data_IF_246057691190
#
_entry.id   IF_246057691190
#
_cell.length_a   1.000
_cell.length_b   1.000
_cell.length_c   1.000
_cell.angle_alpha   90.00
_cell.angle_beta   90.00
_cell.angle_gamma   90.00
#
_symmetry.space_group_name_H-M   'P 1'
#
loop_
_entity.id
_entity.type
_entity.pdbx_description
1 polymer ?
#
# COMPACT_ATOMS: atom_id res chain seq x y z
N UNK A 1 -46.38 13.98 13.67
CA UNK A 1 -44.95 14.40 13.95
C UNK A 1 -44.16 13.67 12.89
N UNK A 2 -42.89 14.42 12.56
CA UNK A 2 -41.89 13.85 12.09
C UNK A 2 -41.25 12.41 12.71
N UNK A 3 -41.16 11.67 12.33
CA UNK A 3 -40.26 10.60 13.10
C UNK A 3 -39.15 10.95 13.96
N UNK A 4 -38.68 9.83 14.95
CA UNK A 4 -37.96 10.25 16.07
C UNK A 4 -36.42 10.14 15.58
N UNK A 5 -35.31 11.12 15.49
CA UNK A 5 -33.99 10.90 14.89
C UNK A 5 -33.75 9.28 15.23
N UNK A 6 -33.34 8.55 14.15
CA UNK A 6 -32.70 7.50 14.57
C UNK A 6 -31.29 7.19 14.93
N UNK A 7 -31.70 7.11 16.56
CA UNK A 7 -30.38 6.78 17.46
C UNK A 7 -29.07 6.35 17.04
N UNK A 8 -27.90 6.39 16.65
CA UNK A 8 -26.59 5.92 15.93
C UNK A 8 -26.59 4.37 16.44
N UNK A 9 -26.84 3.41 15.56
CA UNK A 9 -27.25 1.94 16.15
C UNK A 9 -26.12 1.46 17.36
N UNK A 10 -24.74 2.22 17.87
CA UNK A 10 -23.39 2.46 18.12
C UNK A 10 -23.79 2.74 19.56
N UNK A 11 -25.06 2.82 19.94
CA UNK A 11 -24.82 3.58 21.70
C UNK A 11 -26.01 2.55 22.32
N UNK A 12 -26.42 1.02 21.87
CA UNK A 12 -27.23 0.57 23.06
C UNK A 12 -26.08 0.12 23.86
N UNK A 13 -26.60 0.12 25.00
CA UNK A 13 -26.13 0.01 26.36
C UNK A 13 -25.65 -1.70 26.90
N UNK A 14 -26.35 -2.51 25.80
CA UNK A 14 -26.53 -3.93 25.82
C UNK A 14 -25.30 -4.79 24.98
N UNK A 15 -24.40 -3.77 24.24
CA UNK A 15 -23.33 -4.23 23.45
C UNK A 15 -22.54 -4.86 23.91
N UNK A 16 -21.85 -6.11 24.10
CA UNK A 16 -20.65 -6.75 24.46
C UNK A 16 -19.41 -5.76 24.07
N UNK A 17 -19.14 -5.43 23.38
CA UNK A 17 -18.43 -4.22 22.17
C UNK A 17 -18.70 -3.22 21.35
N UNK A 18 -18.20 -2.37 21.26
CA UNK A 18 -18.81 -0.95 20.57
C UNK A 18 -18.66 -1.20 18.94
N UNK A 19 -18.01 -2.01 18.67
CA UNK A 19 -17.43 -2.20 17.36
C UNK A 19 -16.01 -3.24 17.25
N UNK A 20 -15.35 -3.62 15.88
CA UNK A 20 -14.34 -3.87 15.62
C UNK A 20 -13.26 -3.50 15.56
N UNK A 21 -12.46 -3.74 16.44
CA UNK A 21 -10.95 -2.78 16.20
C UNK A 21 -9.71 -3.88 16.23
N UNK A 22 -8.90 -3.30 15.67
CA UNK A 22 -7.04 -3.87 14.85
C UNK A 22 -6.38 -2.99 15.75
N UNK A 23 -4.97 -4.37 15.54
CA UNK A 23 -4.00 -3.49 16.51
C UNK A 23 -2.54 -4.08 15.64
N UNK A 24 -1.75 -2.86 15.02
CA UNK A 24 -0.64 -3.34 14.64
C UNK A 24 0.90 -3.57 14.73
N UNK A 25 0.89 -4.38 15.77
CA UNK A 25 2.91 -4.07 16.47
C UNK A 25 3.67 -3.01 16.00
N UNK A 26 3.75 -3.36 14.09
CA UNK A 26 4.99 -2.49 13.64
C UNK A 26 4.80 -1.06 13.60
N UNK A 27 3.63 -0.23 13.57
CA UNK A 27 3.27 0.84 13.50
C UNK A 27 2.73 1.71 14.83
N UNK A 28 2.08 0.83 15.59
CA UNK A 28 2.24 1.56 17.03
C UNK A 28 1.17 0.43 17.65
N UNK A 29 1.25 0.88 19.19
CA UNK A 29 -0.06 0.03 20.42
C UNK A 29 -0.97 0.25 20.16
N UNK A 30 -1.62 1.22 19.44
CA UNK A 30 -3.27 1.71 19.61
C UNK A 30 -4.08 1.01 18.74
N UNK A 31 -5.18 0.77 19.28
CA UNK A 31 -6.36 -0.14 18.65
C UNK A 31 -7.32 0.73 18.27
N UNK A 32 -7.57 0.72 16.77
CA UNK A 32 -8.28 1.75 15.83
C UNK A 32 -9.48 0.55 15.13
N UNK A 33 -10.13 1.19 14.44
CA UNK A 33 -10.46 0.50 12.93
C UNK A 33 -9.70 0.23 11.97
N UNK A 34 -10.54 -0.80 11.13
CA UNK A 34 -9.59 -1.05 9.68
C UNK A 34 -9.66 0.32 9.37
N UNK A 35 -10.17 1.36 8.89
CA UNK A 35 -9.72 2.27 8.36
C UNK A 35 -9.08 3.52 8.65
N UNK A 36 -8.99 3.60 9.93
CA UNK A 36 -8.19 4.00 10.44
C UNK A 36 -6.73 3.84 10.40
N UNK A 37 -6.24 2.53 10.85
CA UNK A 37 -5.36 1.73 10.60
C UNK A 37 -4.43 1.80 8.95
N UNK A 38 -5.63 2.04 7.92
CA UNK A 38 -4.97 2.37 6.73
C UNK A 38 -4.71 3.22 6.58
N UNK A 39 -5.18 4.69 7.17
CA UNK A 39 -4.51 6.02 6.96
C UNK A 39 -2.83 5.81 7.99
N UNK A 40 -2.90 5.45 8.83
CA UNK A 40 -1.88 5.14 9.87
C UNK A 40 -0.60 4.64 9.42
N UNK A 41 -1.08 3.63 8.54
CA UNK A 41 0.05 2.65 8.18
C UNK A 41 0.53 3.17 6.60
N UNK A 42 -0.14 4.09 5.81
CA UNK A 42 0.06 5.14 4.80
C UNK A 42 1.45 6.14 5.69
N UNK A 43 0.65 6.86 6.68
CA UNK A 43 1.57 7.91 7.27
C UNK A 43 2.90 7.22 7.33
N UNK A 44 2.79 6.26 8.34
CA UNK A 44 3.81 5.69 8.85
C UNK A 44 4.73 4.94 8.07
N UNK A 45 4.32 4.59 6.78
CA UNK A 45 4.97 4.20 5.55
C UNK A 45 5.76 5.51 4.36
N UNK A 46 4.81 6.18 4.01
CA UNK A 46 5.74 7.86 3.81
C UNK A 46 5.98 8.33 4.84
N UNK A 47 6.48 8.89 6.28
CA UNK A 47 7.27 9.15 7.15
C UNK A 47 9.22 8.19 6.59
N UNK A 48 7.98 6.97 7.20
CA UNK A 48 9.70 6.19 6.49
C UNK A 48 10.28 6.34 5.23
N UNK A 49 9.93 6.57 3.85
CA UNK A 49 10.28 6.42 2.70
C UNK A 49 11.64 7.38 3.01
N UNK A 50 11.77 8.29 3.66
CA UNK A 50 12.91 9.29 3.65
C UNK A 50 14.41 8.29 4.10
N UNK A 51 14.19 7.01 4.70
CA UNK A 51 15.07 6.16 5.16
C UNK A 51 15.51 4.95 4.11
N UNK A 52 14.73 4.87 4.01
CA UNK A 52 14.52 3.22 2.75
C UNK A 52 13.31 3.47 2.18
N UNK A 53 13.72 4.41 0.80
CA UNK A 53 12.72 4.59 -0.31
C UNK A 53 12.26 3.24 -0.70
N UNK A 54 13.09 2.58 -1.55
CA UNK A 54 13.24 0.91 -2.02
C UNK A 54 12.20 0.45 -1.26
N UNK A 55 12.45 -0.16 -0.38
CA UNK A 55 11.56 -1.57 1.07
C UNK A 55 10.58 -0.90 1.04
N UNK A 56 10.42 0.65 1.64
CA UNK A 56 9.25 1.00 1.92
C UNK A 56 8.25 1.15 0.66
N UNK A 57 8.41 1.60 -0.79
CA UNK A 57 7.49 1.49 -1.55
C UNK A 57 6.98 0.15 -2.19
N UNK A 58 7.90 -0.53 -1.50
CA UNK A 58 7.24 -2.18 -1.56
C UNK A 58 6.51 -2.29 -1.22
N UNK A 59 6.37 -2.05 -0.09
CA UNK A 59 5.59 -2.10 1.20
C UNK A 59 4.21 -1.48 1.02
N UNK A 60 4.07 0.10 0.26
CA UNK A 60 3.16 0.76 0.19
C UNK A 60 2.59 0.35 -1.24
N UNK A 61 3.25 -0.53 -2.19
CA UNK A 61 2.48 -1.33 -3.28
C UNK A 61 1.68 -2.01 -2.98
N UNK A 62 1.83 -3.13 -1.85
CA UNK A 62 1.35 -3.98 -1.42
C UNK A 62 0.06 -3.98 -0.51
N UNK A 63 0.20 -2.66 0.54
CA UNK A 63 -0.21 -2.50 1.27
C UNK A 63 -1.36 -1.84 1.46
N UNK A 64 -1.59 -0.32 0.47
CA UNK A 64 -1.96 0.73 0.15
C UNK A 64 -3.30 0.64 -1.04
N UNK A 65 -2.92 -0.85 -1.59
CA UNK A 65 -3.71 -0.98 -3.32
C UNK A 65 -4.97 -1.84 -2.82
N UNK A 66 -5.92 -1.63 -2.97
CA UNK A 66 -7.11 -2.47 -2.57
C UNK A 66 -7.03 -3.38 -3.30
N UNK A 67 -7.06 -3.39 -4.97
CA UNK A 67 -7.10 -4.03 -6.02
C UNK A 67 -5.96 -5.63 -5.88
N UNK A 68 -5.55 -6.57 -5.08
CA UNK A 68 -4.87 -7.57 -5.29
C UNK A 68 -4.21 -7.85 -7.01
N UNK A 69 -4.91 -8.24 -8.03
CA UNK A 69 -5.13 -8.36 -9.52
C UNK A 69 -4.50 -7.13 -10.12
N UNK A 70 -4.79 -5.87 -10.05
CA UNK A 70 -3.71 -4.81 -10.30
C UNK A 70 -2.33 -4.87 -9.51
N UNK A 71 -2.60 -5.06 -8.43
CA UNK A 71 -0.90 -4.83 -7.44
C UNK A 71 -0.23 -5.81 -8.03
N UNK A 72 -0.41 -7.62 -8.27
CA UNK A 72 0.24 -8.34 -8.79
C UNK A 72 0.68 -8.15 -10.61
N UNK A 73 -0.42 -7.62 -11.54
CA UNK A 73 -0.37 -7.01 -12.44
C UNK A 73 0.74 -5.65 -12.54
N UNK A 74 0.78 -5.03 -11.77
CA UNK A 74 1.93 -3.98 -11.64
C UNK A 74 3.16 -4.29 -11.14
N UNK A 75 3.44 -5.92 -10.36
CA UNK A 75 4.86 -5.89 -9.83
C UNK A 75 5.04 -6.85 -11.31
N UNK A 76 4.77 -7.67 -11.96
CA UNK A 76 5.13 -8.17 -13.09
C UNK A 76 5.73 -7.26 -14.31
N UNK A 77 4.66 -5.87 -14.07
CA UNK A 77 5.29 -5.11 -15.42
C UNK A 77 6.43 -4.18 -14.68
N UNK A 78 6.25 -3.81 -13.50
CA UNK A 78 7.93 -3.49 -12.80
C UNK A 78 9.05 -4.11 -12.86
N UNK A 79 8.94 -5.59 -12.41
CA UNK A 79 10.24 -6.63 -12.69
C UNK A 79 10.48 -6.86 -13.84
N UNK A 80 9.35 -6.69 -15.56
CA UNK A 80 10.35 -6.45 -16.78
C UNK A 80 10.82 -5.46 -16.52
N UNK A 81 10.38 -4.43 -16.14
CA UNK A 81 11.23 -3.18 -16.69
C UNK A 81 12.73 -2.89 -15.89
N UNK A 82 12.94 -3.92 -15.13
CA UNK A 82 14.05 -4.10 -14.40
C UNK A 82 15.13 -4.81 -15.07
N UNK A 83 14.36 -6.25 -15.24
CA UNK A 83 14.91 -7.22 -15.83
C UNK A 83 14.81 -6.72 -17.25
N UNK A 84 14.66 -6.24 -18.25
CA UNK A 84 15.11 -5.87 -19.08
C UNK A 84 16.18 -4.43 -18.76
N UNK A 85 16.29 -3.76 -18.31
CA UNK A 85 17.42 -3.21 -17.58
C UNK A 85 18.86 -4.00 -17.60
N UNK A 86 18.44 -5.01 -16.46
CA UNK A 86 19.65 -6.27 -15.81
C UNK A 86 20.32 -6.86 -17.04
N UNK A 87 19.15 -7.24 -17.87
CA UNK A 87 19.85 -8.07 -18.93
C UNK A 87 20.48 -7.46 -20.30
N UNK A 88 19.73 -6.02 -20.42
CA UNK A 88 20.23 -5.52 -21.49
C UNK A 88 21.25 -4.15 -21.13
N UNK A 89 21.89 -3.77 -20.23
CA UNK A 89 22.36 -2.51 -19.67
C UNK A 89 22.39 -1.47 -20.44
N UNK A 90 23.06 -1.80 -21.69
CA UNK A 90 23.71 -0.87 -22.80
C UNK A 90 22.56 -0.23 -23.57
N UNK A 91 21.23 -0.95 -23.44
CA UNK A 91 19.81 -0.68 -24.55
C UNK A 91 19.10 0.38 -24.04
N UNK A 92 19.59 1.73 -25.04
CA UNK A 92 18.91 2.38 -24.30
C UNK A 92 17.84 2.56 -24.45
N UNK A 93 16.71 2.06 -25.40
CA UNK A 93 15.30 1.91 -25.18
C UNK A 93 14.56 1.40 -23.93
N UNK A 94 15.16 0.31 -23.14
CA UNK A 94 15.15 0.35 -22.15
C UNK A 94 15.35 0.66 -20.53
N UNK A 95 16.10 1.63 -21.43
CA UNK A 95 16.14 3.21 -19.86
C UNK A 95 15.37 4.19 -19.76
N UNK A 96 14.36 4.12 -20.81
CA UNK A 96 13.18 4.97 -20.83
C UNK A 96 11.82 4.64 -20.98
N UNK A 97 11.10 4.90 -19.85
CA UNK A 97 9.49 4.29 -20.07
C UNK A 97 8.81 5.93 -20.17
N UNK A 98 7.96 5.78 -21.52
CA UNK A 98 7.36 7.04 -21.45
C UNK A 98 5.73 6.82 -20.42
N UNK A 99 5.65 7.88 -19.99
CA UNK A 99 4.14 8.40 -18.95
C UNK A 99 2.86 7.73 -19.69
N UNK A 100 3.04 8.26 -20.85
CA UNK A 100 1.55 8.30 -21.69
C UNK A 100 1.68 6.74 -22.26
N UNK A 101 2.38 5.90 -21.90
CA UNK A 101 2.54 4.41 -22.65
C UNK A 101 1.20 3.90 -22.35
N UNK A 102 0.90 3.00 -22.75
CA UNK A 102 -0.55 2.62 -22.32
C UNK A 102 -0.78 1.27 -21.73
N UNK A 103 0.86 0.40 -22.01
CA UNK A 103 0.56 -0.37 -20.45
C UNK A 103 1.14 0.31 -19.22
N UNK A 104 2.06 1.86 -18.88
CA UNK A 104 2.10 2.06 -17.83
C UNK A 104 0.82 2.53 -17.14
N UNK A 105 0.19 3.32 -18.26
CA UNK A 105 -1.14 3.80 -17.87
C UNK A 105 -1.90 2.78 -16.91
N UNK A 106 -2.25 1.94 -17.94
CA UNK A 106 -3.13 1.00 -17.20
C UNK A 106 -2.74 -0.02 -16.55
N UNK A 107 -1.63 -0.46 -16.05
CA UNK A 107 -0.83 -0.95 -15.15
C UNK A 107 -0.14 -0.64 -13.99
N UNK A 108 0.31 0.58 -14.21
CA UNK A 108 1.26 1.27 -12.90
C UNK A 108 1.41 2.57 -12.25
N UNK A 109 0.33 3.37 -13.60
CA UNK A 109 0.22 4.69 -13.41
C UNK A 109 -1.05 5.18 -12.01
N UNK A 110 -1.70 3.93 -12.08
CA UNK A 110 -2.70 4.41 -10.84
C UNK A 110 -2.78 3.66 -9.48
N UNK A 111 -1.63 2.82 -8.87
CA UNK A 111 -1.33 2.29 -7.58
C UNK A 111 -0.31 3.26 -7.06
N UNK A 112 -0.62 3.30 -5.90
CA UNK A 112 0.38 3.76 -5.15
C UNK A 112 1.65 3.65 -4.61
N UNK A 113 2.31 4.08 -4.46
CA UNK A 113 3.47 3.79 -4.43
C UNK A 113 4.91 3.24 -5.20
N UNK A 114 4.60 3.63 -6.32
CA UNK A 114 4.92 2.90 -7.79
C UNK A 114 5.81 3.82 -8.68
N UNK A 115 5.84 5.18 -7.98
CA UNK A 115 7.02 6.36 -8.34
C UNK A 115 7.86 6.06 -7.84
N UNK A 116 7.36 6.18 -6.33
CA UNK A 116 8.53 5.96 -5.59
C UNK A 116 9.42 5.22 -5.47
N UNK A 117 8.89 3.94 -5.99
CA UNK A 117 9.99 2.60 -6.15
C UNK A 117 10.71 2.87 -7.27
N UNK A 118 9.92 3.30 -8.48
CA UNK A 118 10.76 3.59 -9.73
C UNK A 118 11.71 4.30 -9.37
N UNK A 119 11.60 5.66 -8.44
CA UNK A 119 12.65 6.72 -8.17
C UNK A 119 13.73 6.03 -7.24
N UNK A 120 13.01 5.28 -6.29
CA UNK A 120 14.49 3.99 -5.52
C UNK A 120 15.60 3.41 -6.39
N UNK A 121 14.44 3.10 -7.57
CA UNK A 121 15.24 1.92 -8.66
C UNK A 121 16.30 2.82 -9.93
N UNK A 122 16.01 3.75 -9.21
CA UNK A 122 17.05 4.81 -10.11
C UNK A 122 16.69 5.71 -10.98
N UNK A 123 15.14 5.54 -11.60
CA UNK A 123 14.23 5.99 -12.60
C UNK A 123 14.27 7.50 -12.33
N UNK A 124 14.49 8.83 -13.19
CA UNK A 124 14.27 10.19 -12.75
C UNK A 124 12.74 10.22 -13.88
N UNK A 125 12.16 11.06 -13.37
CA UNK A 125 10.98 12.01 -14.52
C UNK A 125 11.76 13.43 -14.98
N UNK A 126 11.73 13.23 -16.21
CA UNK A 126 12.09 14.01 -17.40
C UNK A 126 11.33 14.29 -18.40
N UNK A 127 10.89 15.50 -18.77
CA UNK A 127 10.44 15.88 -19.95
C UNK A 127 11.45 15.88 -21.42
N UNK A 128 10.95 14.80 -22.22
CA UNK A 128 11.64 15.10 -23.20
C UNK A 128 11.10 14.89 -24.80
N UNK A 129 11.42 15.86 -26.05
CA UNK A 129 10.93 16.00 -27.12
C UNK A 129 10.66 14.63 -27.52
N UNK A 130 8.97 14.40 -27.90
CA UNK A 130 8.74 13.20 -28.55
C UNK A 130 7.36 13.66 -29.92
N UNK A 131 7.68 13.40 -31.41
CA UNK A 131 6.93 14.13 -31.85
C UNK A 131 6.23 15.59 -31.82
N UNK A 132 6.97 16.24 -31.99
CA UNK A 132 7.18 17.90 -32.02
C UNK A 132 6.82 18.64 -30.86
N UNK A 133 6.07 17.48 -29.91
CA UNK A 133 5.56 17.96 -27.96
C UNK A 133 6.45 17.23 -27.17
N UNK A 134 6.52 17.93 -26.12
CA UNK A 134 7.14 17.61 -24.97
C UNK A 134 6.38 16.56 -23.94
N UNK A 135 6.98 15.41 -23.39
CA UNK A 135 6.17 14.75 -23.28
C UNK A 135 6.84 14.36 -22.04
N UNK A 136 6.68 13.68 -20.28
CA UNK A 136 7.18 13.31 -19.35
C UNK A 136 7.75 11.82 -20.10
N UNK A 137 8.95 11.42 -19.41
CA UNK A 137 9.54 9.94 -19.64
C UNK A 137 10.20 9.80 -18.07
N UNK A 138 10.14 8.53 -17.55
CA UNK A 138 11.37 8.05 -17.08
C UNK A 138 12.58 7.54 -17.34
N UNK A 139 12.92 8.26 -17.00
CA UNK A 139 14.91 7.76 -17.86
C UNK A 139 15.62 7.28 -16.26
N UNK A 140 16.10 6.14 -16.76
CA UNK A 140 16.74 5.19 -16.15
C UNK A 140 18.17 5.89 -15.94
N UNK A 141 18.86 6.55 -14.65
CA UNK A 141 20.86 7.26 -14.28
C UNK A 141 21.27 6.02 -14.96
N UNK A 142 22.43 6.13 -15.80
CA UNK A 142 23.38 5.91 -16.06
C UNK A 142 24.28 4.79 -15.20
N UNK A 143 24.46 6.23 -14.08
CA UNK A 143 25.24 5.58 -12.67
C UNK A 143 24.82 4.63 -12.11
N UNK A 144 23.43 4.49 -11.69
CA UNK A 144 22.76 3.37 -11.16
C UNK A 144 23.29 1.90 -11.68
N UNK A 145 23.40 1.92 -13.39
CA UNK A 145 24.21 0.67 -13.81
C UNK A 145 25.34 0.11 -12.97
N UNK A 146 26.24 0.68 -12.03
CA UNK A 146 27.23 0.00 -11.22
C UNK A 146 26.52 -0.83 -9.73
N UNK A 147 24.96 -0.40 -9.96
CA UNK A 147 24.10 -1.04 -8.40
C UNK A 147 23.05 -1.73 -9.20
N UNK A 148 23.70 -2.76 -10.18
CA UNK A 148 22.56 -3.44 -10.62
C UNK A 148 22.43 -4.57 -9.45
N UNK A 149 22.80 -4.82 -8.51
CA UNK A 149 22.63 -5.56 -7.58
C UNK A 149 21.61 -5.74 -6.39
N UNK A 150 21.29 -3.86 -6.44
CA UNK A 150 20.28 -3.17 -5.92
C UNK A 150 19.04 -3.37 -6.71
N UNK A 151 19.08 -3.27 -7.64
CA UNK A 151 17.84 -3.21 -9.00
C UNK A 151 17.47 -4.92 -8.47
N UNK A 152 18.47 -5.73 -8.19
CA UNK A 152 18.17 -7.09 -8.14
C UNK A 152 16.87 -7.26 -6.94
N UNK A 153 17.78 -6.51 -5.82
CA UNK A 153 17.47 -6.89 -4.21
C UNK A 153 15.66 -6.41 -4.57
N UNK A 154 15.78 -5.00 -5.30
CA UNK A 154 14.31 -4.39 -4.84
C UNK A 154 13.06 -5.54 -6.13
N UNK A 155 13.50 -6.13 -6.64
CA UNK A 155 13.25 -6.81 -7.80
C UNK A 155 12.89 -8.09 -6.81
N UNK A 156 13.43 -8.90 -5.65
CA UNK A 156 12.99 -9.64 -5.05
C UNK A 156 12.36 -9.46 -3.95
N UNK A 157 12.60 -8.37 -3.34
CA UNK A 157 11.62 -7.31 -2.41
C UNK A 157 10.16 -7.26 -2.69
N UNK A 158 9.98 -6.41 -4.38
CA UNK A 158 8.86 -6.41 -4.49
C UNK A 158 8.48 -7.71 -4.54
N UNK A 159 8.92 -9.26 -5.01
CA UNK A 159 7.77 -10.29 -5.22
C UNK A 159 7.71 -10.87 -3.74
N UNK A 160 8.46 -10.72 -2.62
CA UNK A 160 8.59 -11.29 -1.23
C UNK A 160 7.88 -10.03 -0.76
N UNK A 161 7.86 -9.08 -0.53
CA UNK A 161 6.83 -8.58 0.59
C UNK A 161 5.61 -8.43 0.39
N UNK A 162 4.90 -8.72 1.57
CA UNK A 162 3.60 -9.25 2.46
C UNK A 162 3.35 -7.77 2.59
N UNK A 163 2.02 -7.08 2.69
CA UNK A 163 1.52 -6.57 3.34
C UNK A 163 1.11 -6.50 4.49
N UNK A 164 1.12 -5.19 5.04
CA UNK A 164 1.25 -5.17 6.57
C UNK A 164 -0.04 -5.72 7.20
N UNK A 165 0.23 -6.68 7.95
CA UNK A 165 -0.90 -7.53 8.48
C UNK A 165 -1.60 -6.81 9.55
N UNK A 166 -3.14 -6.67 9.71
CA UNK A 166 -3.88 -6.24 10.96
C UNK A 166 -3.94 -6.97 11.70
N UNK A 167 -3.90 -7.23 13.12
CA UNK A 167 -4.30 -8.40 14.02
C UNK A 167 -5.83 -7.87 14.00
N UNK A 168 -6.70 -8.70 14.64
CA UNK A 168 -7.74 -8.16 15.41
C UNK A 168 -7.83 -8.21 16.80
N UNK A 169 -8.23 -6.94 17.22
CA UNK A 169 -8.21 -6.98 18.45
C UNK A 169 -9.19 -7.43 19.35
N UNK A 170 -9.04 -8.83 19.78
CA UNK A 170 -10.47 -9.44 20.64
C UNK A 170 -10.92 -8.76 21.70
N UNK A 171 -9.89 -7.76 22.42
CA UNK A 171 -10.93 -7.19 23.84
C UNK A 171 -11.19 -8.02 24.44
N UNK A 172 -10.10 -8.77 24.90
CA UNK A 172 -10.32 -10.09 26.27
C UNK A 172 -10.68 -9.10 27.89
N UNK A 173 -11.62 -9.61 27.57
CA UNK A 173 -12.83 -8.91 29.29
C UNK A 173 -12.33 -9.92 30.24
N UNK A 174 -12.45 -9.52 31.18
CA UNK A 174 -12.69 -10.15 32.82
C UNK A 174 -13.96 -9.91 33.15
N UNK A 175 -15.19 -10.23 32.99
CA UNK A 175 -16.74 -9.68 33.82
C UNK A 175 -16.95 -10.31 34.83
N UNK A 176 -17.88 -9.58 35.53
CA UNK A 176 -18.29 -9.94 37.04
C UNK A 176 -19.66 -10.87 36.50
N UNK A 177 -20.36 -11.89 36.76
CA UNK A 177 -21.75 -12.62 36.60
C UNK A 177 -22.87 -11.56 36.31
N UNK A 178 -22.66 -10.55 37.05
CA UNK A 178 -23.75 -9.30 36.93
C UNK A 178 -23.79 -8.56 35.51
N UNK A 179 -22.50 -8.37 35.18
CA UNK A 179 -22.03 -7.52 33.83
C UNK A 179 -22.31 -8.52 32.78
N UNK A 180 -21.97 -9.79 32.71
CA UNK A 180 -22.31 -10.89 31.60
C UNK A 180 -23.44 -11.17 31.53
N UNK A 181 -24.27 -11.21 32.20
CA UNK A 181 -25.80 -10.93 32.04
C UNK A 181 -26.48 -9.68 31.02
N UNK A 182 -25.83 -9.11 31.52
CA UNK A 182 -26.34 -7.46 30.55
C UNK A 182 -25.55 -7.80 29.10
N UNK A 183 -24.56 -8.38 29.24
CA UNK A 183 -23.58 -7.63 27.83
C UNK A 183 -23.42 -8.62 27.00
N UNK A 184 -24.86 -9.30 26.27
CA UNK A 184 -24.82 -10.63 25.49
C UNK A 184 -25.00 -10.12 23.72
N UNK A 185 -24.68 -8.67 23.33
CA UNK A 185 -25.23 -8.62 21.97
C UNK A 185 -24.18 -7.76 21.22
N UNK A 186 -23.91 -8.72 20.52
CA UNK A 186 -22.25 -8.52 19.14
C UNK A 186 -22.67 -7.25 18.27
N UNK A 187 -21.87 -6.22 17.82
CA UNK A 187 -22.50 -5.35 16.93
C UNK A 187 -22.92 -5.88 15.40
N UNK A 188 -23.75 -5.64 14.91
CA UNK A 188 -23.40 -6.92 13.63
C UNK A 188 -22.50 -6.13 12.21
N UNK A 189 -21.70 -5.08 12.83
CA UNK A 189 -20.43 -4.89 12.34
C UNK A 189 -19.25 -6.49 12.67
N UNK A 190 -19.55 -6.95 13.55
CA UNK A 190 -18.98 -8.21 13.98
C UNK A 190 -19.50 -9.56 12.90
N UNK A 191 -20.04 -9.34 12.00
CA UNK A 191 -20.47 -10.61 11.09
C UNK A 191 -21.10 -10.00 9.68
N UNK A 192 -20.04 -9.11 9.22
CA UNK A 192 -20.22 -8.00 7.80
C UNK A 192 -18.60 -8.31 7.52
N UNK A 193 -18.02 -8.93 8.10
CA UNK A 193 -16.31 -9.19 8.28
C UNK A 193 -15.51 -9.54 6.91
#
# INVERSE_FOLDING_TARGET
EPPPPSEPEDMSPLLAVRGVYFKCPLVGPEILSKDEWKGKIKEFLYEQLADEKGLTACLIIHSCNKNKDKVEQCIETLSKYLENIIKNPDEEKYRKIRLSNRIFQEKVAGLEGVMEFLEAAGFRQETLPFQEREEPFLVFDVSVLQDLENLQVLMDALHSAEPIGLELDRNVQVLLPTQAAQKTELPPAFFTM
#
